data_IF_521554461356
#
_entry.id   IF_521554461356
#
_cell.length_a   1.000
_cell.length_b   1.000
_cell.length_c   1.000
_cell.angle_alpha   90.00
_cell.angle_beta   90.00
_cell.angle_gamma   90.00
#
_symmetry.space_group_name_H-M   'P 1'
#
loop_
_entity.id
_entity.type
_entity.pdbx_description
1 polymer ?
#
# COMPACT_ATOMS: atom_id res chain seq x y z
N UNK A 1 -4.39 -15.92 6.73
CA UNK A 1 -4.71 -14.47 6.33
C UNK A 1 -4.02 -14.25 4.83
N UNK A 2 -4.67 -13.14 4.43
CA UNK A 2 -3.81 -12.82 3.17
C UNK A 2 -2.70 -11.90 3.54
N UNK A 3 -1.97 -11.50 2.37
CA UNK A 3 -0.86 -10.55 1.81
C UNK A 3 -1.55 -9.27 2.31
N UNK A 4 -0.71 -8.47 2.15
CA UNK A 4 -1.17 -6.91 2.44
C UNK A 4 -0.49 -6.14 1.76
N UNK A 5 -1.08 -5.23 0.91
CA UNK A 5 -0.28 -4.08 0.79
C UNK A 5 -0.58 -2.60 1.08
N UNK A 6 0.12 -1.90 1.85
CA UNK A 6 0.27 -0.67 2.82
C UNK A 6 0.04 0.60 1.65
N UNK A 7 -0.77 1.16 2.09
CA UNK A 7 -1.10 2.54 1.21
C UNK A 7 -0.20 3.69 1.72
N UNK A 8 -0.14 4.77 1.18
CA UNK A 8 0.66 6.19 2.23
C UNK A 8 0.26 6.25 3.97
N UNK A 9 -0.80 6.11 3.93
CA UNK A 9 -1.60 6.12 4.92
C UNK A 9 -0.87 5.77 5.99
N UNK A 10 -0.70 4.33 5.70
CA UNK A 10 -0.36 3.35 7.03
C UNK A 10 1.54 4.26 7.43
N UNK A 11 1.54 4.26 6.20
CA UNK A 11 2.88 4.65 6.22
C UNK A 11 3.39 6.34 6.80
N UNK A 12 2.08 6.63 6.43
CA UNK A 12 1.91 8.45 7.30
C UNK A 12 1.95 8.17 9.25
N UNK A 13 0.59 7.55 8.82
CA UNK A 13 0.40 6.96 10.78
C UNK A 13 1.88 5.91 11.54
N UNK A 14 2.90 5.35 10.87
CA UNK A 14 3.48 4.76 11.31
C UNK A 14 4.56 5.74 11.70
N UNK A 15 5.01 6.73 10.89
CA UNK A 15 5.94 7.57 10.83
C UNK A 15 5.26 8.58 12.30
N UNK A 16 3.98 8.92 12.56
CA UNK A 16 3.51 9.80 13.43
C UNK A 16 3.47 8.68 14.92
N UNK A 17 3.92 7.61 14.49
CA UNK A 17 3.98 6.95 15.82
C UNK A 17 2.22 6.42 16.53
N UNK A 18 1.96 6.36 15.63
CA UNK A 18 0.37 5.98 15.84
C UNK A 18 0.24 4.39 16.15
N UNK A 19 -0.27 4.14 17.36
CA UNK A 19 0.43 3.02 18.58
C UNK A 19 -1.09 1.55 17.72
N UNK A 20 -2.24 2.38 17.02
CA UNK A 20 -3.06 1.04 16.79
C UNK A 20 -2.37 0.30 15.64
N UNK A 21 -1.78 1.82 14.50
CA UNK A 21 -0.58 1.02 12.87
C UNK A 21 -0.06 0.04 13.50
N UNK A 22 0.82 0.30 14.52
CA UNK A 22 2.22 -0.63 14.92
C UNK A 22 1.82 -1.67 15.11
N UNK A 23 0.43 -1.81 16.31
CA UNK A 23 -0.12 -2.78 16.76
C UNK A 23 -0.36 -4.08 15.52
N UNK A 24 -1.36 -3.36 15.02
CA UNK A 24 -1.55 -4.23 13.31
C UNK A 24 -0.21 -4.97 13.03
N UNK A 25 0.70 -3.95 12.86
CA UNK A 25 1.78 -4.34 11.96
C UNK A 25 2.26 -5.53 12.32
N UNK A 26 2.65 -5.17 13.66
CA UNK A 26 3.17 -6.68 14.67
C UNK A 26 2.34 -7.40 14.78
N UNK A 27 0.74 -7.55 14.56
CA UNK A 27 0.33 -8.89 14.46
C UNK A 27 0.82 -9.52 13.08
N UNK A 28 0.57 -8.81 12.47
CA UNK A 28 0.94 -9.37 10.64
C UNK A 28 2.25 -10.00 10.56
N UNK A 29 3.10 -9.54 11.42
CA UNK A 29 4.27 -10.30 11.21
C UNK A 29 4.65 -10.77 12.35
N UNK A 30 4.05 -11.23 13.08
CA UNK A 30 4.34 -12.35 14.32
C UNK A 30 3.21 -13.34 13.23
N UNK A 31 2.46 -13.22 12.53
CA UNK A 31 1.39 -14.16 11.48
C UNK A 31 2.11 -14.75 10.63
N UNK A 32 3.86 -14.29 10.53
CA UNK A 32 4.22 -14.33 8.91
C UNK A 32 3.90 -13.84 7.58
N UNK A 33 3.21 -12.67 7.91
CA UNK A 33 3.02 -11.84 6.91
C UNK A 33 3.78 -10.66 6.82
N UNK A 34 4.46 -10.20 5.59
CA UNK A 34 5.87 -9.15 5.35
C UNK A 34 4.49 -8.72 4.58
N UNK A 35 4.43 -7.65 4.83
CA UNK A 35 3.38 -6.17 4.33
C UNK A 35 4.54 -6.06 2.73
N UNK A 36 4.29 -5.56 1.69
CA UNK A 36 4.21 -4.85 0.74
C UNK A 36 4.09 -3.39 0.69
N UNK A 37 5.39 -2.69 0.16
CA UNK A 37 5.27 -1.44 -0.24
C UNK A 37 5.76 -1.16 -1.19
N UNK A 38 5.06 -0.88 -2.37
CA UNK A 38 5.50 -0.20 -3.63
C UNK A 38 6.15 1.00 -3.52
N UNK A 39 7.55 0.95 -4.32
CA UNK A 39 8.14 2.39 -3.88
C UNK A 39 7.83 3.74 -4.16
N UNK A 40 6.52 3.86 -5.41
CA UNK A 40 5.97 5.00 -5.08
C UNK A 40 5.23 5.62 -3.84
N UNK A 41 4.63 4.83 -2.76
CA UNK A 41 4.52 4.56 -2.23
C UNK A 41 5.18 5.56 -1.00
N UNK A 42 6.31 4.97 -0.66
CA UNK A 42 7.93 5.58 -0.23
C UNK A 42 8.06 6.88 -0.11
N UNK A 43 7.98 6.88 -1.77
CA UNK A 43 8.80 8.65 -2.02
C UNK A 43 7.27 9.04 -1.86
N UNK A 44 6.26 8.80 -1.91
CA UNK A 44 4.78 10.06 -1.48
C UNK A 44 5.45 10.66 0.07
N UNK A 45 5.59 9.40 0.92
CA UNK A 45 5.88 9.87 2.11
C UNK A 45 7.42 9.91 3.07
N UNK A 46 8.38 9.80 2.08
CA UNK A 46 9.73 9.81 2.33
C UNK A 46 10.24 11.49 2.09
N UNK A 47 10.57 11.77 3.36
CA UNK A 47 10.80 13.11 3.51
C UNK A 47 12.27 14.00 4.09
N UNK A 48 12.96 12.82 4.39
CA UNK A 48 14.18 13.59 5.29
C UNK A 48 14.81 12.06 5.82
N UNK A 49 15.91 11.67 6.01
CA UNK A 49 16.57 10.40 6.59
C UNK A 49 16.64 10.42 8.11
N UNK A 50 16.16 12.08 8.23
CA UNK A 50 15.84 11.75 10.28
C UNK A 50 14.08 10.87 10.51
N UNK A 51 13.44 10.14 9.39
CA UNK A 51 11.79 9.80 9.91
C UNK A 51 12.53 8.53 10.29
N UNK A 52 12.58 8.33 11.57
CA UNK A 52 13.22 7.28 11.86
C UNK A 52 12.02 6.03 12.41
N UNK A 53 11.12 6.31 12.61
CA UNK A 53 9.57 5.60 12.69
C UNK A 53 9.06 4.79 11.45
N UNK A 54 9.53 5.87 10.22
CA UNK A 54 9.14 5.06 9.06
C UNK A 54 10.39 4.00 8.43
N UNK A 55 11.21 4.39 8.75
CA UNK A 55 12.35 3.76 8.23
C UNK A 55 12.41 2.27 8.99
N UNK A 56 11.82 2.18 10.42
CA UNK A 56 11.58 1.44 11.19
C UNK A 56 10.51 0.28 10.29
N UNK A 57 9.75 1.06 10.44
CA UNK A 57 8.32 0.31 9.90
C UNK A 57 9.18 -0.57 8.64
N UNK A 58 9.29 0.07 7.47
CA UNK A 58 9.94 -0.26 6.13
C UNK A 58 11.10 -1.74 6.70
N UNK A 59 11.43 -1.79 7.39
CA UNK A 59 12.76 -2.90 7.63
C UNK A 59 11.69 -3.91 7.61
N UNK A 60 10.34 -3.98 8.19
CA UNK A 60 9.49 -5.10 8.65
C UNK A 60 8.53 -5.38 7.48
N UNK A 61 8.45 -4.78 5.92
CA UNK A 61 8.09 -4.67 5.21
C UNK A 61 9.03 -4.93 3.57
N UNK A 62 8.25 -5.43 2.50
CA UNK A 62 9.29 -5.93 1.53
C UNK A 62 9.01 -5.00 0.96
N UNK A 63 9.62 -3.49 0.55
CA UNK A 63 9.89 -2.43 -0.31
C UNK A 63 9.87 -3.59 -1.88
N UNK A 64 9.07 -3.05 -2.89
CA UNK A 64 8.62 -3.70 -3.90
C UNK A 64 9.05 -2.08 -5.12
N UNK A 65 10.39 -2.53 -6.29
CA UNK A 65 10.41 -1.66 -7.23
C UNK A 65 9.26 -1.68 -8.28
N UNK A 66 8.90 -0.10 -8.87
CA UNK A 66 8.09 -0.20 -9.80
C UNK A 66 8.49 -0.11 -11.34
N UNK A 67 8.15 -1.21 -12.03
CA UNK A 67 9.00 -1.84 -13.50
C UNK A 67 8.38 -0.74 -14.38
N UNK A 68 8.45 -0.40 -15.69
CA UNK A 68 8.28 0.05 -16.63
C UNK A 68 6.85 -0.96 -17.12
N UNK A 69 6.63 -1.98 -17.41
CA UNK A 69 5.20 -2.59 -16.68
C UNK A 69 4.30 -2.49 -16.06
N UNK A 70 4.74 -2.69 -15.04
CA UNK A 70 4.00 -2.18 -13.89
C UNK A 70 3.61 -0.85 -14.13
N UNK A 71 4.09 0.02 -14.13
CA UNK A 71 3.84 1.53 -14.33
C UNK A 71 2.69 2.21 -15.77
N UNK A 72 2.98 1.22 -16.37
CA UNK A 72 2.01 1.29 -17.74
C UNK A 72 0.45 0.55 -17.39
N UNK A 73 0.61 -0.37 -16.60
CA UNK A 73 -0.76 -1.33 -16.10
C UNK A 73 -1.20 -0.58 -14.95
N UNK A 74 -0.54 0.16 -14.43
CA UNK A 74 -1.22 0.89 -13.09
C UNK A 74 -2.09 2.46 -14.09
N UNK A 75 -1.57 2.49 -14.72
CA UNK A 75 -1.39 4.07 -15.82
C UNK A 75 -3.12 3.68 -16.37
N UNK A 76 -3.26 2.44 -17.21
CA UNK A 76 -4.41 1.97 -17.83
C UNK A 76 -5.39 1.87 -16.69
N UNK A 77 -5.41 0.83 -15.37
CA UNK A 77 -6.19 1.13 -14.44
C UNK A 77 -6.43 2.54 -14.25
N UNK A 78 -5.93 3.29 -13.62
CA UNK A 78 -6.00 4.42 -13.20
C UNK A 78 -7.16 5.36 -14.11
N UNK A 79 -6.81 5.24 -15.53
CA UNK A 79 -7.77 5.70 -16.91
C UNK A 79 -9.11 5.38 -16.83
N UNK A 80 -9.23 3.51 -16.80
CA UNK A 80 -10.39 2.98 -16.35
C UNK A 80 -11.37 3.08 -15.28
N UNK A 81 -10.44 3.15 -14.41
CA UNK A 81 -11.44 3.36 -12.87
C UNK A 81 -12.01 5.23 -12.79
N UNK A 82 -11.41 6.00 -13.65
CA UNK A 82 -11.44 7.50 -13.22
C UNK A 82 -11.09 7.59 -12.29
N UNK A 83 -9.65 7.63 -11.63
CA UNK A 83 -9.15 7.83 -10.51
C UNK A 83 -8.06 8.77 -11.40
N UNK A 84 -7.88 9.98 -10.23
CA UNK A 84 -6.11 10.47 -10.51
C UNK A 84 -5.16 10.40 -9.37
N UNK A 85 -5.12 9.65 -8.74
CA UNK A 85 -4.21 9.63 -7.64
C UNK A 85 -3.59 7.95 -8.44
N UNK A 86 -2.25 8.29 -8.87
CA UNK A 86 -1.17 7.40 -9.05
C UNK A 86 -0.67 6.58 -8.53
N UNK A 87 -0.14 7.18 -6.98
CA UNK A 87 -0.18 6.59 -6.02
C UNK A 87 -1.11 5.09 -6.20
N UNK A 88 -2.43 5.74 -5.25
CA UNK A 88 -3.36 4.43 -5.22
C UNK A 88 -3.42 3.49 -6.47
N UNK A 89 -3.37 3.76 -7.78
CA UNK A 89 -3.72 2.64 -9.10
C UNK A 89 -2.42 2.00 -8.91
N UNK A 90 -0.91 2.33 -8.57
CA UNK A 90 0.24 1.44 -8.23
C UNK A 90 -0.27 0.42 -7.19
N UNK A 91 -1.01 0.78 -5.84
CA UNK A 91 -1.15 0.01 -4.73
C UNK A 91 -2.17 -0.99 -4.91
N UNK A 92 -3.37 -0.97 -6.07
CA UNK A 92 -4.36 -1.43 -6.37
C UNK A 92 -4.00 -2.61 -7.13
N UNK A 93 -3.21 -2.16 -8.45
CA UNK A 93 -2.80 -2.98 -9.18
C UNK A 93 -1.80 -4.27 -8.53
N UNK A 94 -0.75 -3.12 -7.20
CA UNK A 94 0.07 -4.89 -7.05
C UNK A 94 -0.99 -5.62 -6.20
N UNK A 95 -1.75 -4.92 -5.35
CA UNK A 95 -2.52 -5.72 -4.75
C UNK A 95 -3.46 -6.92 -5.31
N UNK A 96 -4.14 -6.32 -6.50
CA UNK A 96 -4.61 -7.35 -7.24
C UNK A 96 -3.87 -8.44 -8.36
N UNK A 97 -2.36 -8.07 -8.33
CA UNK A 97 -1.25 -8.93 -9.15
C UNK A 97 -1.08 -10.07 -7.91
N UNK A 98 -0.78 -9.74 -6.35
CA UNK A 98 -0.63 -10.54 -5.35
C UNK A 98 -1.47 -11.28 -4.86
N UNK A 99 -3.15 -10.96 -4.72
CA UNK A 99 -4.20 -11.57 -4.44
C UNK A 99 -4.02 -10.62 -3.16
N UNK A 100 -3.29 -9.97 -2.82
CA UNK A 100 -3.49 -9.43 -1.31
C UNK A 100 -4.34 -8.23 -0.98
N UNK A 101 -4.78 -7.99 -0.01
CA UNK A 101 -5.64 -7.08 0.80
C UNK A 101 -4.88 -5.63 0.62
N UNK A 102 -5.65 -4.49 0.96
CA UNK A 102 -5.21 -3.22 1.14
C UNK A 102 -5.28 -2.64 2.46
N UNK A 103 -4.18 -2.21 3.16
CA UNK A 103 -4.11 -1.06 4.21
C UNK A 103 -4.77 -0.24 4.07
N UNK A 104 -5.60 0.80 3.96
CA UNK A 104 -5.87 2.35 3.55
C UNK A 104 -6.33 3.38 4.42
N UNK A 105 -6.07 4.69 4.24
CA UNK A 105 -7.24 5.40 4.97
C UNK A 105 -8.13 6.29 3.59
N UNK A 106 -8.03 5.54 2.69
CA UNK A 106 -8.85 6.15 0.96
C UNK A 106 -9.86 4.89 0.75
N UNK A 107 -10.88 4.27 1.71
CA UNK A 107 -11.20 2.89 0.92
C UNK A 107 -11.85 3.58 -0.58
N UNK A 108 -12.87 4.75 -0.84
CA UNK A 108 -13.19 4.99 -1.79
C UNK A 108 -12.61 4.75 -2.96
N UNK A 109 -11.19 5.18 -3.15
CA UNK A 109 -10.83 5.39 -4.19
C UNK A 109 -10.13 4.01 -4.84
N UNK A 110 -9.40 3.25 -3.42
CA UNK A 110 -8.59 2.31 -3.45
C UNK A 110 -9.75 1.10 -4.00
N UNK A 111 -10.81 1.59 -3.39
CA UNK A 111 -11.97 0.37 -3.62
C UNK A 111 -12.53 1.02 -5.35
N UNK A 112 -12.67 1.63 -5.95
CA UNK A 112 -12.64 1.93 -7.20
C UNK A 112 -12.23 1.34 -8.53
N UNK A 113 -10.32 1.21 -7.49
CA UNK A 113 -9.55 0.72 -8.62
C UNK A 113 -9.24 -0.57 -8.36
N UNK A 114 -9.48 -1.13 -7.62
CA UNK A 114 -9.78 -2.76 -7.15
C UNK A 114 -11.00 -3.08 -8.27
N UNK A 115 -12.10 -2.48 -8.11
CA UNK A 115 -13.13 -3.32 -8.66
C UNK A 115 -12.96 -3.37 -10.35
N UNK A 116 -12.25 -2.06 -10.27
CA UNK A 116 -11.87 -1.68 -11.96
C UNK A 116 -10.72 -2.77 -12.39
N UNK A 117 -9.93 -3.28 -11.30
CA UNK A 117 -9.06 -4.69 -11.88
C UNK A 117 -9.40 -5.58 -11.64
N UNK A 118 -10.82 -6.02 -11.16
CA UNK A 118 -11.35 -7.16 -11.21
C UNK A 118 -10.79 -8.04 -10.27
N UNK A 119 -10.28 -7.54 -8.88
CA UNK A 119 -9.53 -7.96 -7.76
C UNK A 119 -10.55 -7.75 -6.69
N UNK A 120 -11.12 -9.14 -6.25
CA UNK A 120 -11.30 -9.34 -4.76
C UNK A 120 -10.89 -9.27 -3.75
N UNK A 121 -10.16 -8.41 -3.73
CA UNK A 121 -8.67 -8.04 -2.82
C UNK A 121 -10.25 -7.24 -1.49
N UNK A 122 -9.88 -7.42 -0.03
CA UNK A 122 -10.58 -6.79 0.94
C UNK A 122 -9.62 -5.40 1.07
N UNK A 123 -10.22 -4.28 1.40
CA UNK A 123 -10.12 -3.25 2.12
C UNK A 123 -9.95 -3.17 3.66
N UNK A 124 -8.81 -2.98 4.13
CA UNK A 124 -8.72 -2.88 5.84
C UNK A 124 -8.23 -1.45 6.19
N UNK A 125 -9.75 -1.07 6.64
CA UNK A 125 -9.49 0.61 7.18
C UNK A 125 -8.53 0.79 8.44
N UNK A 126 -8.32 1.79 8.18
CA UNK A 126 -7.77 3.17 9.29
C UNK A 126 -8.18 3.32 10.29
#
# INVERSE_FOLDING_TARGET
MNPVVYDADVLVAADRNVRAVWADHRIRLEAGIVPVVPTPVVAQVSRSPRQVQLRRLLRGCQVTALTEQDAHAAGHLLGNAGSSDVVHAVVAYAAALLGADVATGNPADIGRLLEAAGSSSQIIGL
#
